data_IF_191291619195
#
_entry.id   IF_191291619195
#
_cell.length_a   1.000
_cell.length_b   1.000
_cell.length_c   1.000
_cell.angle_alpha   90.00
_cell.angle_beta   90.00
_cell.angle_gamma   90.00
#
_symmetry.space_group_name_H-M   'P 1'
#
loop_
_entity.id
_entity.type
_entity.pdbx_description
1 polymer ?
#
# COMPACT_ATOMS: atom_id res chain seq x y z
N UNK A 1 12.04 -38.61 -8.59
CA UNK A 1 10.39 -38.66 -9.47
C UNK A 1 9.35 -38.92 -8.47
N UNK A 2 8.49 -37.99 -7.81
CA UNK A 2 7.19 -38.53 -6.97
C UNK A 2 5.80 -39.06 -7.99
N UNK A 3 5.53 -40.07 -8.14
CA UNK A 3 4.66 -40.76 -9.05
C UNK A 3 2.91 -39.65 -8.52
N UNK A 4 2.43 -39.41 -9.55
CA UNK A 4 1.58 -38.88 -9.47
C UNK A 4 0.34 -39.71 -10.04
N UNK A 5 -0.79 -39.29 -8.69
CA UNK A 5 -2.31 -39.67 -9.17
C UNK A 5 -2.90 -39.37 -9.09
N UNK A 6 -3.77 -39.29 -10.36
CA UNK A 6 -4.86 -38.79 -10.52
C UNK A 6 -6.54 -39.45 -10.65
N UNK A 7 -7.11 -38.45 -8.97
CA UNK A 7 -8.41 -38.88 -8.75
C UNK A 7 -9.47 -37.84 -9.14
N UNK A 8 -10.63 -38.43 -9.68
CA UNK A 8 -11.75 -37.49 -10.46
C UNK A 8 -13.04 -37.54 -9.19
N UNK A 9 -13.61 -35.99 -9.17
CA UNK A 9 -14.23 -36.29 -7.80
C UNK A 9 -15.65 -35.81 -8.94
N UNK A 10 -17.00 -36.30 -7.84
CA UNK A 10 -18.17 -35.82 -8.04
C UNK A 10 -18.74 -34.95 -7.32
N UNK A 11 -19.42 -33.78 -7.67
CA UNK A 11 -20.02 -32.52 -7.07
C UNK A 11 -21.27 -32.32 -8.16
N UNK A 12 -22.20 -31.91 -7.41
CA UNK A 12 -23.08 -31.54 -7.52
C UNK A 12 -22.98 -30.34 -8.12
N UNK A 13 -23.79 -29.89 -9.54
CA UNK A 13 -23.51 -28.73 -10.74
C UNK A 13 -23.23 -27.13 -9.94
N UNK A 14 -24.18 -27.40 -8.85
CA UNK A 14 -24.54 -25.82 -7.94
C UNK A 14 -23.50 -25.40 -7.55
N UNK A 15 -22.15 -27.09 -6.77
CA UNK A 15 -21.40 -26.14 -6.19
C UNK A 15 -20.16 -26.06 -7.15
N UNK A 16 -19.99 -27.36 -8.35
CA UNK A 16 -19.23 -26.65 -9.22
C UNK A 16 -19.19 -25.37 -9.58
N UNK A 17 -20.18 -24.56 -10.14
CA UNK A 17 -20.10 -23.20 -10.40
C UNK A 17 -19.88 -22.17 -9.45
N UNK A 18 -20.26 -22.41 -7.93
CA UNK A 18 -19.47 -21.59 -6.80
C UNK A 18 -18.20 -21.94 -6.58
N UNK A 19 -17.59 -22.92 -7.14
CA UNK A 19 -15.86 -22.90 -6.97
C UNK A 19 -15.49 -22.28 -8.21
N UNK A 20 -15.98 -22.79 -9.35
CA UNK A 20 -15.45 -22.14 -10.88
C UNK A 20 -15.22 -20.08 -10.57
N UNK A 21 -16.99 -19.51 -9.88
CA UNK A 21 -16.79 -18.49 -9.84
C UNK A 21 -15.81 -18.12 -8.24
N UNK A 22 -15.53 -18.87 -7.52
CA UNK A 22 -14.52 -18.40 -6.41
C UNK A 22 -13.22 -18.58 -7.08
N UNK A 23 -12.44 -19.46 -8.31
CA UNK A 23 -11.19 -18.90 -9.12
C UNK A 23 -11.14 -18.01 -9.58
N UNK A 24 -12.20 -17.96 -10.42
CA UNK A 24 -12.17 -16.70 -11.30
C UNK A 24 -11.93 -15.30 -10.37
N UNK A 25 -12.83 -14.95 -9.25
CA UNK A 25 -12.54 -13.80 -8.39
C UNK A 25 -11.49 -13.73 -7.73
N UNK A 26 -10.49 -14.80 -7.64
CA UNK A 26 -9.08 -14.89 -6.51
C UNK A 26 -8.26 -15.67 -7.58
N UNK A 27 -7.69 -14.99 -7.54
CA UNK A 27 -6.17 -14.67 -8.56
C UNK A 27 -5.28 -16.16 -7.27
N UNK A 28 -5.25 -16.27 -6.23
CA UNK A 28 -4.44 -16.91 -5.30
C UNK A 28 -4.76 -18.38 -5.84
N UNK A 29 -5.78 -18.82 -6.09
CA UNK A 29 -6.62 -20.64 -6.49
C UNK A 29 -6.37 -20.38 -7.64
N UNK A 30 -5.15 -21.00 -7.94
CA UNK A 30 -4.56 -21.39 -9.63
C UNK A 30 -5.22 -22.81 -10.38
N UNK A 31 -6.62 -23.05 -9.81
CA UNK A 31 -7.79 -23.95 -9.84
C UNK A 31 -8.50 -24.52 -8.76
N UNK A 32 -9.64 -25.35 -9.14
CA UNK A 32 -10.44 -26.19 -8.38
C UNK A 32 -9.71 -27.37 -7.95
N UNK A 33 -8.55 -28.05 -8.60
CA UNK A 33 -7.68 -28.86 -7.81
C UNK A 33 -7.33 -28.02 -6.91
N UNK A 34 -6.61 -26.65 -7.13
CA UNK A 34 -5.79 -26.00 -5.90
C UNK A 34 -5.83 -26.22 -4.80
N UNK A 35 -7.51 -25.56 -4.59
CA UNK A 35 -8.73 -25.64 -3.62
C UNK A 35 -9.21 -27.05 -3.07
N UNK A 36 -9.60 -28.06 -4.20
CA UNK A 36 -9.68 -29.18 -2.83
C UNK A 36 -8.11 -29.78 -2.38
N UNK A 37 -7.16 -29.59 -2.92
CA UNK A 37 -6.14 -29.90 -2.28
C UNK A 37 -5.70 -29.45 -0.74
N UNK A 38 -5.58 -27.75 -0.82
CA UNK A 38 -5.91 -26.80 0.57
C UNK A 38 -6.92 -27.38 1.54
N UNK A 39 -8.42 -27.54 1.07
CA UNK A 39 -9.10 -28.06 1.83
C UNK A 39 -8.39 -29.27 2.32
N UNK A 40 -8.06 -30.19 1.81
CA UNK A 40 -7.53 -32.00 1.93
C UNK A 40 -6.73 -31.51 3.36
N UNK A 41 -5.45 -30.37 2.68
CA UNK A 41 -4.18 -30.55 3.53
C UNK A 41 -4.60 -29.68 4.72
N UNK A 42 -5.89 -28.62 4.69
CA UNK A 42 -6.20 -28.08 5.99
C UNK A 42 -6.96 -28.92 7.04
N UNK A 43 -8.00 -30.09 6.44
CA UNK A 43 -8.50 -30.94 7.02
C UNK A 43 -7.27 -32.21 7.85
N UNK A 44 -6.53 -32.51 6.86
CA UNK A 44 -5.37 -33.42 7.69
C UNK A 44 -4.57 -32.82 8.60
N UNK A 45 -4.35 -31.57 8.57
CA UNK A 45 -3.74 -30.67 9.30
C UNK A 45 -4.32 -30.81 10.62
N UNK A 46 -6.10 -30.94 11.11
CA UNK A 46 -6.64 -30.89 12.40
C UNK A 46 -7.23 -29.53 12.35
N UNK A 47 -7.08 -28.62 11.09
CA UNK A 47 -7.75 -27.30 11.17
C UNK A 47 -9.22 -27.37 11.20
N UNK A 48 -9.67 -28.58 10.69
CA UNK A 48 -11.50 -29.25 10.43
C UNK A 48 -11.72 -29.93 11.29
N UNK A 49 -11.61 -29.49 12.90
CA UNK A 49 -12.40 -31.15 13.61
C UNK A 49 -14.12 -31.10 12.79
N UNK A 50 -14.45 -32.14 11.84
CA UNK A 50 -15.93 -32.19 11.90
C UNK A 50 -16.34 -32.47 12.99
N UNK A 51 -17.57 -32.24 13.19
CA UNK A 51 -18.69 -33.32 14.47
C UNK A 51 -18.70 -34.64 14.12
N UNK A 52 -18.48 -35.39 14.82
CA UNK A 52 -18.94 -37.06 14.99
C UNK A 52 -20.50 -36.78 14.99
N UNK A 53 -21.33 -36.96 14.00
CA UNK A 53 -22.70 -37.59 14.33
C UNK A 53 -22.42 -38.47 15.59
N UNK A 54 -22.84 -38.39 16.46
CA UNK A 54 -23.27 -39.22 17.41
C UNK A 54 -24.38 -38.39 18.23
N UNK A 55 -25.44 -38.65 17.75
CA UNK A 55 -26.81 -38.54 18.66
C UNK A 55 -26.84 -38.44 20.06
N UNK A 56 -26.01 -37.32 20.79
CA UNK A 56 -26.84 -37.00 22.26
C UNK A 56 -27.52 -35.72 22.87
N UNK A 57 -28.46 -35.20 23.08
CA UNK A 57 -28.95 -34.54 23.74
C UNK A 57 -28.12 -33.44 24.17
N UNK A 58 -28.03 -31.96 23.47
CA UNK A 58 -28.08 -30.74 24.39
C UNK A 58 -26.94 -29.76 24.44
N UNK A 59 -25.64 -29.74 23.25
CA UNK A 59 -24.53 -28.61 23.45
C UNK A 59 -24.21 -28.44 22.67
N UNK A 60 -25.63 -27.93 20.80
CA UNK A 60 -24.96 -27.36 19.88
C UNK A 60 -25.35 -25.60 20.02
N UNK A 61 -25.71 -25.19 20.85
CA UNK A 61 -25.17 -23.60 21.29
C UNK A 61 -23.61 -23.39 21.95
N UNK A 62 -23.20 -23.97 21.86
CA UNK A 62 -22.17 -23.28 22.74
C UNK A 62 -20.86 -23.55 21.69
N UNK A 63 -20.74 -24.92 21.08
CA UNK A 63 -19.87 -25.03 19.64
C UNK A 63 -20.21 -23.47 18.63
N UNK A 64 -21.53 -23.11 18.69
CA UNK A 64 -21.66 -21.86 17.87
C UNK A 64 -21.29 -20.71 18.33
N UNK A 65 -21.34 -20.67 19.80
CA UNK A 65 -20.57 -18.82 20.27
C UNK A 65 -19.23 -19.34 20.28
N UNK A 66 -18.30 -20.46 20.07
CA UNK A 66 -17.09 -20.14 19.95
C UNK A 66 -16.43 -20.03 18.44
N UNK A 67 -17.37 -20.49 17.58
CA UNK A 67 -17.11 -20.00 16.34
C UNK A 67 -17.57 -18.43 15.53
N UNK A 68 -18.33 -18.16 16.50
CA UNK A 68 -18.44 -16.77 16.73
C UNK A 68 -17.62 -15.73 17.41
N UNK A 69 -17.13 -16.20 18.29
CA UNK A 69 -16.05 -15.82 19.09
C UNK A 69 -14.94 -15.83 18.23
N UNK A 70 -14.06 -16.75 17.72
CA UNK A 70 -13.11 -16.66 16.43
C UNK A 70 -13.64 -16.15 15.56
N UNK A 71 -14.81 -15.98 15.10
CA UNK A 71 -15.00 -14.67 13.75
C UNK A 71 -14.70 -13.23 14.88
N UNK A 72 -15.32 -12.88 15.63
CA UNK A 72 -15.23 -11.75 16.34
C UNK A 72 -13.56 -11.68 16.64
N UNK A 73 -12.61 -12.30 16.88
CA UNK A 73 -11.73 -12.10 17.33
C UNK A 73 -11.05 -12.19 16.05
N UNK A 74 -11.33 -12.87 14.83
CA UNK A 74 -10.17 -12.44 13.27
C UNK A 74 -10.52 -11.20 12.54
N UNK A 75 -12.07 -10.81 13.00
CA UNK A 75 -12.34 -9.30 12.74
C UNK A 75 -11.70 -8.03 13.40
N UNK A 76 -11.17 -8.60 14.72
CA UNK A 76 -10.39 -7.53 15.22
C UNK A 76 -8.93 -7.70 14.92
N UNK A 77 -8.64 -8.81 14.55
CA UNK A 77 -7.41 -8.97 14.14
C UNK A 77 -6.87 -8.19 12.73
N UNK A 78 -7.96 -8.47 11.76
CA UNK A 78 -8.18 -7.66 10.65
C UNK A 78 -8.14 -6.23 10.46
N UNK A 79 -8.86 -5.47 11.10
CA UNK A 79 -9.18 -4.13 11.56
C UNK A 79 -7.64 -3.95 12.59
N UNK A 80 -6.94 -4.28 13.72
CA UNK A 80 -5.31 -4.18 13.90
C UNK A 80 -3.98 -3.95 13.07
N UNK A 81 -4.43 -5.18 11.83
CA UNK A 81 -3.49 -5.39 10.52
C UNK A 81 -4.05 -3.85 9.97
N UNK A 82 -5.11 -3.29 8.99
CA UNK A 82 -5.40 -2.27 8.56
C UNK A 82 -4.92 -1.07 9.43
N UNK A 83 -4.81 -0.71 10.35
CA UNK A 83 -4.97 -0.01 11.09
C UNK A 83 -3.07 0.29 11.57
N UNK A 84 -2.46 -0.53 11.49
CA UNK A 84 -1.10 -0.76 11.24
C UNK A 84 -0.79 -0.67 10.01
N UNK A 85 -1.10 -0.69 8.78
CA UNK A 85 -1.05 -1.06 7.94
C UNK A 85 -1.16 0.53 7.05
N UNK A 86 -2.31 1.26 7.53
CA UNK A 86 -2.20 2.87 7.41
C UNK A 86 -1.37 3.87 8.20
N UNK A 87 -0.81 3.39 9.10
CA UNK A 87 0.04 3.88 9.69
C UNK A 87 1.57 3.76 8.85
N UNK A 88 2.03 2.42 8.89
CA UNK A 88 2.94 2.45 7.96
C UNK A 88 2.99 3.09 6.61
N UNK A 89 2.03 3.43 6.13
CA UNK A 89 2.03 4.05 4.96
C UNK A 89 2.07 5.06 4.83
N UNK A 90 1.32 5.81 6.18
CA UNK A 90 1.55 7.14 6.37
C UNK A 90 2.98 7.76 6.95
N UNK A 91 3.95 6.86 7.64
CA UNK A 91 5.05 7.13 7.71
C UNK A 91 5.99 6.66 6.98
N UNK A 92 5.50 5.69 5.73
CA UNK A 92 6.72 6.17 4.51
C UNK A 92 6.28 7.07 3.54
N UNK A 93 5.10 7.47 3.45
CA UNK A 93 4.83 8.86 2.59
C UNK A 93 5.01 9.66 3.46
N UNK A 94 5.24 10.05 4.80
CA UNK A 94 5.70 11.14 5.56
C UNK A 94 7.49 11.58 5.47
N UNK A 95 8.64 9.89 5.43
CA UNK A 95 9.42 9.95 5.47
C UNK A 95 9.79 10.38 4.32
N UNK A 96 9.51 9.70 3.18
CA UNK A 96 9.20 10.07 1.46
C UNK A 96 9.13 11.85 1.17
N UNK A 97 8.09 12.60 1.29
CA UNK A 97 7.83 14.01 1.39
C UNK A 97 9.52 14.48 2.39
N UNK A 98 9.64 14.08 3.45
CA UNK A 98 10.29 14.46 4.58
C UNK A 98 11.85 14.60 3.52
N UNK A 99 12.18 13.30 2.71
CA UNK A 99 13.97 13.26 2.39
C UNK A 99 13.40 14.40 0.93
N UNK A 100 12.68 14.25 0.16
CA UNK A 100 12.34 15.49 -0.65
C UNK A 100 12.35 16.71 -0.57
N UNK A 101 11.62 17.20 0.53
CA UNK A 101 11.60 18.61 1.35
C UNK A 101 13.03 18.38 1.52
N UNK A 102 14.28 18.16 2.09
CA UNK A 102 15.21 18.35 2.37
C UNK A 102 16.37 18.18 1.58
N UNK A 103 16.09 17.28 0.08
CA UNK A 103 16.47 17.16 -0.85
C UNK A 103 16.36 18.37 -2.08
N UNK A 104 15.66 18.96 -2.09
CA UNK A 104 14.77 20.47 -2.83
C UNK A 104 15.63 21.71 -1.94
N UNK A 105 15.34 21.35 -0.86
CA UNK A 105 16.25 22.44 0.25
C UNK A 105 17.53 22.46 -0.24
N UNK A 106 18.00 21.17 0.06
CA UNK A 106 19.26 21.32 -0.19
C UNK A 106 20.25 21.91 -1.30
N UNK A 107 19.73 21.76 -2.62
CA UNK A 107 20.03 21.63 -4.11
C UNK A 107 19.18 23.12 -4.23
N UNK A 108 18.35 23.83 -3.41
CA UNK A 108 18.38 25.05 -3.95
C UNK A 108 19.82 25.77 -3.60
N UNK A 109 20.20 27.20 -4.70
CA UNK A 109 20.87 28.00 -4.28
C UNK A 109 20.39 29.25 -3.22
N UNK A 110 21.72 29.65 -2.96
CA UNK A 110 21.45 30.76 -1.95
C UNK A 110 21.28 32.28 -3.00
N UNK A 111 20.30 33.07 -2.20
CA UNK A 111 20.07 34.80 -2.75
C UNK A 111 21.89 35.44 -2.91
N UNK A 112 21.99 35.81 -4.12
CA UNK A 112 23.20 36.63 -4.56
C UNK A 112 22.44 37.78 -4.90
N UNK A 113 23.49 39.07 -4.72
CA UNK A 113 23.10 40.33 -5.29
C UNK A 113 23.98 40.63 -6.82
N UNK A 114 23.14 40.28 -7.74
CA UNK A 114 22.88 40.08 -9.18
C UNK A 114 21.25 40.22 -9.78
N UNK A 115 21.99 41.02 -10.95
CA UNK A 115 20.59 41.87 -11.46
C UNK A 115 20.09 40.77 -12.03
N UNK A 116 20.64 39.52 -12.60
CA UNK A 116 19.39 38.31 -13.16
C UNK A 116 19.90 36.98 -12.42
N UNK A 117 18.42 36.84 -12.07
CA UNK A 117 17.90 35.58 -11.54
C UNK A 117 18.03 34.49 -12.27
N UNK A 118 18.64 33.84 -13.70
CA UNK A 118 18.83 32.97 -14.21
C UNK A 118 20.29 32.68 -14.03
N UNK A 119 21.30 33.28 -13.55
CA UNK A 119 22.47 33.11 -12.90
C UNK A 119 22.80 32.38 -12.11
N UNK A 120 22.11 32.74 -11.11
CA UNK A 120 22.29 32.04 -9.58
C UNK A 120 20.74 31.17 -9.06
N UNK A 121 19.95 31.65 -9.41
CA UNK A 121 18.81 31.13 -9.26
C UNK A 121 18.34 29.71 -10.17
N UNK A 122 16.62 28.98 -9.44
CA UNK A 122 17.38 27.35 -10.30
C UNK A 122 15.38 27.51 -10.76
N UNK A 123 14.98 26.63 -11.71
CA UNK A 123 13.83 26.30 -12.19
C UNK A 123 13.11 25.28 -11.48
N UNK A 124 11.87 25.04 -11.64
CA UNK A 124 11.53 23.98 -10.73
C UNK A 124 11.66 22.77 -11.80
N UNK A 125 11.39 23.56 -13.06
CA UNK A 125 12.02 21.54 -14.03
C UNK A 125 13.59 21.21 -13.85
N UNK A 126 14.26 22.40 -13.71
CA UNK A 126 16.01 21.96 -13.56
C UNK A 126 16.05 21.54 -12.36
N UNK A 127 15.47 21.80 -11.53
CA UNK A 127 15.45 21.00 -9.94
C UNK A 127 14.81 19.84 -9.74
N UNK A 128 13.65 19.32 -10.70
CA UNK A 128 12.98 18.01 -10.45
C UNK A 128 14.09 17.23 -11.82
N UNK A 129 14.77 18.09 -13.12
CA UNK A 129 15.49 17.29 -13.34
C UNK A 129 17.00 16.53 -12.66
N UNK A 130 17.37 17.35 -11.71
CA UNK A 130 18.55 17.06 -11.30
C UNK A 130 18.24 16.35 -9.43
N UNK A 131 17.01 16.46 -9.32
CA UNK A 131 16.72 15.33 -8.17
C UNK A 131 16.33 13.87 -8.58
N UNK A 132 15.31 13.65 -9.99
CA UNK A 132 15.03 12.73 -10.65
C UNK A 132 13.62 12.24 -9.94
N UNK A 133 13.20 13.95 -9.56
CA UNK A 133 11.63 13.82 -8.82
C UNK A 133 10.51 14.45 -9.76
N UNK A 134 9.34 13.96 -9.81
CA UNK A 134 8.32 14.52 -10.53
C UNK A 134 8.41 16.48 -10.16
N UNK A 135 8.28 16.90 -11.77
CA UNK A 135 8.17 18.64 -11.43
C UNK A 135 7.04 19.05 -10.44
N UNK A 136 5.60 18.44 -10.60
CA UNK A 136 5.07 18.65 -9.60
C UNK A 136 4.74 18.62 -8.31
N UNK A 137 5.29 17.23 -8.09
CA UNK A 137 5.82 17.21 -6.17
C UNK A 137 7.11 18.38 -5.78
N UNK A 138 8.11 18.43 -6.85
CA UNK A 138 9.01 19.35 -6.44
C UNK A 138 8.25 20.76 -6.58
N UNK A 139 7.30 21.08 -7.29
CA UNK A 139 6.28 22.81 -7.34
C UNK A 139 6.05 22.72 -6.05
N UNK A 140 5.11 21.56 -5.46
CA UNK A 140 4.43 21.79 -4.54
C UNK A 140 5.73 21.56 -3.01
N UNK A 141 5.91 21.08 -2.82
CA UNK A 141 7.49 21.09 -2.04
C UNK A 141 8.35 22.61 -2.17
N UNK A 142 8.36 23.29 -2.81
CA UNK A 142 8.98 24.75 -3.24
C UNK A 142 7.78 25.31 -2.17
N UNK A 143 6.48 25.59 -2.71
CA UNK A 143 5.57 26.35 -2.16
C UNK A 143 5.13 26.02 -0.75
N UNK A 144 4.98 24.89 -0.32
CA UNK A 144 5.36 24.66 1.13
C UNK A 144 5.99 25.16 1.50
N UNK A 145 7.86 25.30 1.20
CA UNK A 145 9.16 25.24 2.13
C UNK A 145 8.73 27.13 1.73
N UNK A 146 8.12 27.83 0.78
CA UNK A 146 8.53 29.19 0.97
C UNK A 146 7.29 29.57 1.95
N UNK A 147 6.37 28.95 2.43
CA UNK A 147 4.90 29.25 2.76
C UNK A 147 5.63 28.66 4.55
N UNK A 148 5.99 28.06 4.58
CA UNK A 148 6.03 27.04 6.43
C UNK A 148 7.17 28.03 6.72
N UNK A 149 8.46 28.16 5.76
CA UNK A 149 9.72 28.07 6.44
C UNK A 149 9.91 29.79 6.25
N UNK A 150 9.56 30.44 5.07
CA UNK A 150 9.88 31.61 4.58
C UNK A 150 11.27 31.91 4.26
N UNK A 151 11.97 30.79 4.08
CA UNK A 151 13.61 30.62 3.83
C UNK A 151 13.67 30.43 2.21
N UNK A 152 12.44 30.24 1.77
CA UNK A 152 12.49 29.85 0.27
C UNK A 152 11.78 30.91 -0.38
N UNK A 153 12.13 31.20 -1.24
CA UNK A 153 11.64 32.22 -2.35
C UNK A 153 11.69 32.23 -3.37
N UNK A 154 10.15 32.64 -4.17
CA UNK A 154 10.53 32.80 -5.57
C UNK A 154 10.51 34.39 -6.62
N UNK A 155 10.53 33.58 -7.67
CA UNK A 155 10.66 35.37 -8.36
C UNK A 155 10.59 34.92 -9.93
N UNK A 156 9.00 35.46 -10.66
CA UNK A 156 8.56 35.41 -11.89
C UNK A 156 9.59 36.81 -12.65
N UNK A 157 9.79 36.27 -13.52
CA UNK A 157 10.49 36.99 -14.88
C UNK A 157 11.58 37.38 -15.16
N UNK A 158 12.49 35.93 -15.79
CA UNK A 158 13.54 36.04 -16.34
C UNK A 158 13.51 35.89 -17.62
N UNK A 159 14.16 35.60 -18.57
CA UNK A 159 14.37 35.82 -19.79
C UNK A 159 13.11 34.85 -20.74
N UNK A 160 12.59 33.57 -20.30
CA UNK A 160 11.17 33.30 -20.36
C UNK A 160 10.32 33.02 -19.88
N UNK A 161 10.50 34.70 -18.87
CA UNK A 161 9.01 34.18 -18.17
C UNK A 161 8.84 33.33 -16.86
N UNK A 162 9.73 32.53 -17.03
CA UNK A 162 9.77 31.26 -16.16
C UNK A 162 9.87 32.04 -14.57
N UNK A 163 9.04 31.36 -13.82
CA UNK A 163 10.01 31.56 -12.13
C UNK A 163 11.22 30.56 -11.53
N UNK A 164 11.82 31.06 -10.83
CA UNK A 164 13.39 30.93 -10.38
C UNK A 164 12.90 30.81 -9.01
N UNK A 165 13.51 29.89 -8.03
CA UNK A 165 13.33 29.38 -6.93
C UNK A 165 14.90 29.98 -6.17
N UNK A 166 14.83 30.14 -5.08
CA UNK A 166 16.14 30.04 -4.47
C UNK A 166 16.07 30.74 -2.96
N UNK A 167 16.91 29.93 -1.92
CA UNK A 167 17.10 30.44 -0.45
C UNK A 167 17.32 32.24 -0.32
N UNK A 168 16.57 32.86 0.46
CA UNK A 168 16.45 33.73 1.37
C UNK A 168 17.98 33.85 2.04
N UNK A 169 18.85 34.60 1.96
CA UNK A 169 19.74 35.02 2.68
C UNK A 169 19.77 34.97 4.67
N UNK A 170 19.92 34.92 5.08
CA UNK A 170 20.18 34.98 6.79
C UNK A 170 20.08 36.72 6.89
#
# INVERSE_FOLDING_TARGET
MGKSVTKTVKVPESMAEEWERYVEENPEADSISHLIRQSVELKLQGKFSEPQTRSDDGDDAAASGEILTVLRQLQTGINDLEERMNALERVGEAEASYDLRKAVFSFLPEERRSSKYADWAITCEELAQKLGADEPAVQDTLDDLAEETGQVASVSGGPDGETYWFKRGK
#
